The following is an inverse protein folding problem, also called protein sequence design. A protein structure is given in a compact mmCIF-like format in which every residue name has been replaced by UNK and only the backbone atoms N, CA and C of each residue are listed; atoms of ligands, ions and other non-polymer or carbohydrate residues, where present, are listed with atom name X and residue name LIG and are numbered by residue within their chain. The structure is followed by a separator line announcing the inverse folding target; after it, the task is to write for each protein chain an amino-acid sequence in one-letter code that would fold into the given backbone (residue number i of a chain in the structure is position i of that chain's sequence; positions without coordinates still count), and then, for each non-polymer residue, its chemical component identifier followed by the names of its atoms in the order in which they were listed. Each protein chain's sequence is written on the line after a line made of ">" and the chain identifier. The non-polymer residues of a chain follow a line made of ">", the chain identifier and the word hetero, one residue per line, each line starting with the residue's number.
data_IF_533936301223
#
_entry.id   IF_533936301223
#
_cell.length_a   1.000
_cell.length_b   1.000
_cell.length_c   1.000
_cell.angle_alpha   90.00
_cell.angle_beta   90.00
_cell.angle_gamma   90.00
#
_symmetry.space_group_name_H-M   'P 1'
#
loop_
_entity.id
_entity.type
_entity.pdbx_description
1 polymer ?
#
# COMPACT_ATOMS: atom_id res chain seq x y z
N UNK A 1 -22.01 25.22 -29.76
CA UNK A 1 -21.84 23.73 -29.75
C UNK A 1 -20.55 23.15 -29.73
N UNK A 2 -20.00 22.39 -29.01
CA UNK A 2 -20.62 22.06 -27.75
C UNK A 2 -20.12 22.11 -26.72
N UNK A 3 -20.38 21.72 -25.28
CA UNK A 3 -20.22 21.93 -23.73
C UNK A 3 -19.80 20.89 -23.81
N UNK A 4 -18.19 20.43 -22.67
CA UNK A 4 -18.49 19.09 -21.98
C UNK A 4 -17.80 19.58 -20.90
N UNK A 5 -18.58 19.94 -20.14
CA UNK A 5 -17.54 20.06 -18.71
C UNK A 5 -17.78 18.77 -17.74
N UNK A 6 -16.40 17.92 -17.64
CA UNK A 6 -16.50 16.68 -17.11
C UNK A 6 -16.49 17.60 -15.70
N UNK A 7 -17.65 17.16 -14.63
CA UNK A 7 -17.62 17.40 -13.53
C UNK A 7 -16.39 16.13 -12.49
N UNK A 8 -15.32 16.83 -11.99
CA UNK A 8 -14.70 16.37 -11.17
C UNK A 8 -15.32 15.70 -9.50
N UNK A 9 -16.11 14.76 -8.95
CA UNK A 9 -16.46 14.40 -8.32
C UNK A 9 -15.33 13.28 -7.22
N UNK A 10 -14.32 14.38 -6.69
CA UNK A 10 -13.66 13.51 -5.67
C UNK A 10 -14.33 13.45 -4.23
N UNK A 11 -14.69 12.94 -4.17
CA UNK A 11 -15.22 12.57 -2.59
C UNK A 11 -14.64 10.92 -2.30
N UNK A 12 -13.33 10.85 -1.90
CA UNK A 12 -12.81 9.31 -1.53
C UNK A 12 -13.66 9.69 0.26
N UNK A 13 -14.83 8.87 0.78
CA UNK A 13 -15.36 8.76 2.17
C UNK A 13 -14.22 7.63 2.49
N UNK A 14 -13.98 8.64 3.54
CA UNK A 14 -12.80 7.06 4.62
C UNK A 14 -14.29 6.96 5.71
N UNK A 15 -14.52 5.85 5.33
CA UNK A 15 -14.84 4.95 6.59
C UNK A 15 -13.94 4.64 7.68
N UNK A 16 -13.77 5.94 8.17
CA UNK A 16 -13.53 5.27 10.20
C UNK A 16 -14.47 5.12 10.41
N UNK A 17 -14.18 3.59 11.52
CA UNK A 17 -15.40 2.76 12.10
C UNK A 17 -15.79 3.94 13.32
N UNK A 18 -17.10 4.21 13.53
CA UNK A 18 -17.47 5.13 14.89
C UNK A 18 -18.04 4.17 15.76
N UNK A 19 -17.12 4.01 16.64
CA UNK A 19 -17.39 3.24 18.04
C UNK A 19 -18.75 4.11 18.81
N UNK A 20 -20.06 3.78 17.95
CA UNK A 20 -21.25 4.44 18.89
C UNK A 20 -21.34 3.45 20.38
N UNK A 21 -20.66 4.01 21.57
CA UNK A 21 -21.61 3.78 22.59
C UNK A 21 -22.43 3.84 22.69
N UNK A 22 -23.28 2.30 22.89
CA UNK A 22 -24.79 2.37 23.12
C UNK A 22 -25.31 2.38 24.61
N UNK A 23 -25.80 3.49 25.04
CA UNK A 23 -26.37 3.73 26.27
C UNK A 23 -27.17 3.12 26.21
N UNK A 24 -27.19 2.11 27.19
CA UNK A 24 -28.76 1.72 27.55
C UNK A 24 -29.74 2.91 28.30
N UNK A 25 -30.91 2.27 27.47
CA UNK A 25 -32.34 2.45 28.41
C UNK A 25 -33.28 2.11 27.94
N UNK A 26 -34.14 1.33 28.63
CA UNK A 26 -36.02 1.40 28.40
C UNK A 26 -36.39 0.65 27.24
N UNK A 27 -36.70 -0.48 27.81
CA UNK A 27 -37.91 -1.30 27.34
C UNK A 27 -39.26 -0.92 26.36
N UNK A 28 -39.78 -1.60 25.24
CA UNK A 28 -40.35 -1.60 24.81
C UNK A 28 -41.03 -3.28 23.85
N UNK A 29 -41.52 -3.87 24.05
CA UNK A 29 -42.39 -5.17 23.41
C UNK A 29 -42.87 -4.43 22.37
N UNK A 30 -42.13 -4.88 20.77
CA UNK A 30 -42.75 -5.50 19.71
C UNK A 30 -42.33 -6.53 19.37
N UNK A 31 -43.53 -8.11 19.14
CA UNK A 31 -42.95 -8.69 18.09
C UNK A 31 -43.12 -8.21 16.82
N UNK A 32 -42.13 -8.52 15.88
CA UNK A 32 -41.78 -8.20 14.91
C UNK A 32 -41.26 -9.77 14.44
N UNK A 33 -42.16 -10.37 13.63
CA UNK A 33 -41.75 -11.36 13.06
C UNK A 33 -41.07 -11.30 11.99
N UNK A 34 -39.66 -11.13 12.14
CA UNK A 34 -38.74 -11.09 10.67
C UNK A 34 -38.90 -12.21 10.20
N UNK A 35 -38.92 -12.51 9.13
CA UNK A 35 -39.05 -13.47 8.11
C UNK A 35 -37.38 -13.35 8.03
N UNK A 36 -37.31 -14.99 8.22
CA UNK A 36 -35.89 -14.92 8.34
C UNK A 36 -35.68 -15.80 6.62
N UNK A 37 -35.06 -14.84 5.67
CA UNK A 37 -34.74 -15.64 4.18
C UNK A 37 -33.50 -16.23 4.92
N UNK A 38 -33.83 -17.32 5.02
CA UNK A 38 -33.02 -18.61 5.52
C UNK A 38 -31.65 -18.55 4.05
N UNK A 39 -30.76 -18.39 4.35
CA UNK A 39 -29.89 -17.80 3.16
C UNK A 39 -29.29 -19.21 3.16
N UNK A 40 -30.15 -20.10 2.16
CA UNK A 40 -29.76 -21.78 1.95
C UNK A 40 -27.98 -21.22 1.17
N UNK A 41 -27.02 -21.88 1.89
CA UNK A 41 -25.55 -22.11 1.54
C UNK A 41 -25.88 -23.06 0.32
N UNK A 42 -25.43 -21.96 -0.96
CA UNK A 42 -25.19 -23.12 -2.37
C UNK A 42 -23.96 -23.16 -2.19
N UNK A 43 -24.28 -24.46 -2.02
CA UNK A 43 -22.67 -25.53 -2.47
C UNK A 43 -22.85 -25.88 -4.05
N UNK A 44 -21.59 -24.99 -4.69
CA UNK A 44 -21.62 -25.64 -6.25
C UNK A 44 -21.13 -26.80 -6.40
N UNK A 45 -21.54 -27.58 -7.63
CA UNK A 45 -20.85 -28.81 -7.69
C UNK A 45 -19.62 -28.64 -8.18
N UNK A 46 -18.66 -29.49 -8.14
CA UNK A 46 -17.51 -29.45 -8.53
C UNK A 46 -17.31 -28.71 -9.96
N UNK A 47 -17.82 -29.63 -10.67
CA UNK A 47 -17.65 -29.40 -12.20
C UNK A 47 -17.97 -27.63 -12.57
N UNK A 48 -19.00 -27.10 -11.71
CA UNK A 48 -19.43 -25.78 -12.02
C UNK A 48 -18.61 -24.83 -11.40
N UNK A 49 -17.36 -25.49 -10.09
CA UNK A 49 -16.31 -24.62 -9.95
C UNK A 49 -15.16 -24.77 -10.56
N UNK A 50 -14.68 -25.94 -10.99
CA UNK A 50 -13.88 -26.17 -11.85
C UNK A 50 -13.84 -25.18 -13.33
N UNK A 51 -15.19 -25.16 -13.69
CA UNK A 51 -15.85 -23.90 -14.62
C UNK A 51 -15.36 -22.68 -14.43
N UNK A 52 -15.93 -22.29 -13.26
CA UNK A 52 -15.61 -21.14 -12.99
C UNK A 52 -14.18 -20.91 -12.77
N UNK A 53 -13.33 -22.01 -12.10
CA UNK A 53 -11.39 -21.38 -12.07
C UNK A 53 -11.12 -21.00 -13.69
N UNK A 54 -12.03 -22.24 -14.11
CA UNK A 54 -11.53 -21.94 -16.19
C UNK A 54 -11.60 -20.46 -16.71
N UNK A 55 -12.65 -20.40 -16.61
CA UNK A 55 -13.43 -18.42 -16.78
C UNK A 55 -12.85 -17.69 -16.42
N UNK A 56 -12.37 -17.52 -15.07
CA UNK A 56 -11.37 -17.02 -14.37
C UNK A 56 -10.09 -16.53 -15.10
N UNK A 57 -9.52 -17.76 -14.93
CA UNK A 57 -8.45 -18.32 -15.77
C UNK A 57 -7.92 -17.75 -17.09
N UNK A 58 -9.06 -17.12 -18.08
CA UNK A 58 -9.06 -16.79 -19.23
C UNK A 58 -9.56 -15.35 -19.19
N UNK A 59 -9.78 -14.87 -18.19
CA UNK A 59 -10.14 -13.36 -17.83
C UNK A 59 -8.66 -12.73 -18.65
N UNK A 60 -9.04 -11.00 -18.43
CA UNK A 60 -7.82 -10.21 -19.06
C UNK A 60 -6.77 -9.79 -17.71
N UNK A 61 -5.58 -10.15 -17.78
CA UNK A 61 -4.65 -9.90 -16.34
C UNK A 61 -4.74 -8.19 -16.32
N UNK A 62 -4.73 -7.68 -17.13
CA UNK A 62 -4.32 -5.89 -17.43
C UNK A 62 -5.40 -5.28 -16.00
N UNK A 63 -6.53 -5.93 -16.78
CA UNK A 63 -7.79 -5.33 -16.10
C UNK A 63 -8.15 -5.57 -14.59
N UNK A 64 -7.67 -6.95 -14.26
CA UNK A 64 -7.52 -7.16 -13.07
C UNK A 64 -6.44 -6.49 -12.30
N UNK A 65 -5.10 -6.39 -12.56
CA UNK A 65 -3.90 -5.66 -12.42
C UNK A 65 -4.17 -4.38 -12.50
N UNK A 66 -5.32 -3.68 -12.45
CA UNK A 66 -5.36 -1.97 -12.57
C UNK A 66 -6.82 -2.16 -11.45
N UNK A 67 -7.53 -2.97 -11.27
CA UNK A 67 -8.32 -2.77 -10.36
C UNK A 67 -7.55 -2.94 -9.15
N UNK A 68 -6.69 -3.99 -8.94
CA UNK A 68 -6.36 -4.56 -7.69
C UNK A 68 -4.42 -3.40 -7.13
N UNK A 69 -4.25 -2.45 -8.44
CA UNK A 69 -2.94 -1.78 -8.06
C UNK A 69 -3.39 -0.47 -7.37
N UNK A 70 -5.17 -0.03 -7.91
CA UNK A 70 -5.36 1.21 -7.79
C UNK A 70 -5.18 2.25 -6.32
N UNK A 71 -5.87 1.20 -5.60
CA UNK A 71 -5.65 2.17 -4.23
C UNK A 71 -4.41 2.19 -4.12
N UNK A 72 -3.35 1.35 -3.90
CA UNK A 72 -1.86 1.49 -3.39
C UNK A 72 -1.29 2.88 -4.16
N UNK A 73 -1.62 2.52 -5.89
CA UNK A 73 -1.09 3.42 -7.02
C UNK A 73 -1.23 4.84 -6.17
N UNK A 74 -2.88 5.27 -6.28
CA UNK A 74 -3.18 5.95 -5.64
C UNK A 74 -2.82 7.09 -4.72
N UNK A 75 -1.98 6.28 -3.38
CA UNK A 75 -1.61 6.81 -2.73
C UNK A 75 0.11 7.28 -2.77
N UNK A 76 0.70 6.33 -3.97
CA UNK A 76 1.85 6.64 -4.16
C UNK A 76 1.99 7.58 -5.07
N UNK A 77 1.07 8.02 -6.18
CA UNK A 77 0.99 9.14 -6.82
C UNK A 77 0.61 10.67 -6.29
N UNK A 78 -0.05 10.15 -4.90
CA UNK A 78 -0.72 11.78 -4.13
C UNK A 78 0.15 12.33 -3.83
N UNK A 79 1.41 12.60 -4.13
CA UNK A 79 2.47 13.33 -4.02
C UNK A 79 1.67 15.01 -4.90
N UNK A 80 1.78 15.92 -4.00
CA UNK A 80 1.79 17.29 -4.35
C UNK A 80 2.85 17.85 -5.01
N UNK A 81 2.70 18.50 -6.33
CA UNK A 81 4.08 19.11 -7.10
C UNK A 81 3.65 20.26 -6.31
N UNK A 82 4.88 21.33 -5.93
CA UNK A 82 4.56 22.18 -5.25
C UNK A 82 5.54 23.30 -5.83
N UNK A 83 6.81 22.84 -6.62
CA UNK A 83 8.10 23.75 -7.20
C UNK A 83 7.81 25.54 -6.84
N UNK A 84 8.06 25.48 -5.68
CA UNK A 84 8.38 27.12 -4.73
C UNK A 84 9.22 27.39 -4.58
N UNK A 85 10.24 28.25 -5.48
CA UNK A 85 11.49 29.05 -4.57
C UNK A 85 11.01 30.03 -3.24
N UNK A 86 11.87 29.80 -1.92
CA UNK A 86 11.83 30.08 -0.99
C UNK A 86 12.72 31.87 -1.31
N UNK A 87 11.99 32.93 -0.82
CA UNK A 87 12.89 34.22 -0.70
C UNK A 87 13.78 34.01 0.34
N UNK A 88 14.70 35.34 0.34
CA UNK A 88 15.65 34.74 2.04
C UNK A 88 15.01 34.79 2.84
N UNK A 89 14.34 35.40 3.41
CA UNK A 89 14.14 35.59 4.60
C UNK A 89 12.88 34.28 5.12
N UNK A 90 12.49 33.60 4.33
CA UNK A 90 11.88 32.32 4.31
C UNK A 90 12.54 31.31 4.89
N UNK A 91 13.36 31.31 3.39
CA UNK A 91 14.51 30.11 3.61
C UNK A 91 15.36 30.84 5.09
N UNK A 92 15.91 31.91 5.26
CA UNK A 92 16.45 32.01 6.83
C UNK A 92 15.81 31.70 8.03
N UNK A 93 14.25 31.52 8.13
CA UNK A 93 13.19 31.06 9.03
C UNK A 93 13.56 29.55 8.71
N UNK A 94 13.17 29.02 7.82
CA UNK A 94 13.56 27.38 7.51
C UNK A 94 14.68 27.46 7.66
N UNK A 95 15.97 27.63 7.92
CA UNK A 95 17.45 27.12 8.41
C UNK A 95 17.28 27.34 10.11
N UNK A 96 16.72 28.68 10.72
CA UNK A 96 16.58 28.64 11.82
C UNK A 96 16.18 27.76 12.60
N UNK A 97 14.26 27.61 12.02
CA UNK A 97 13.78 26.21 12.73
C UNK A 97 14.40 24.79 12.80
N UNK A 98 14.99 24.75 11.71
CA UNK A 98 15.86 23.42 11.22
C UNK A 98 16.75 23.48 12.45
N UNK A 99 17.68 24.40 12.88
CA UNK A 99 18.47 24.11 13.62
C UNK A 99 17.90 24.28 15.11
N UNK A 100 16.94 24.97 15.64
CA UNK A 100 16.28 24.82 16.82
C UNK A 100 15.39 23.43 16.73
N UNK A 101 14.88 22.92 15.82
CA UNK A 101 14.12 21.49 15.45
C UNK A 101 12.55 22.21 16.42
N UNK A 102 12.40 22.89 15.88
CA UNK A 102 11.11 24.22 16.38
C UNK A 102 10.58 24.66 15.43
N UNK A 103 9.66 25.31 15.08
CA UNK A 103 9.10 26.41 14.42
C UNK A 103 7.48 27.16 14.74
N UNK A 104 7.15 28.43 15.01
CA UNK A 104 6.29 28.77 15.24
C UNK A 104 5.22 29.13 14.17
N UNK A 105 4.09 28.72 14.56
CA UNK A 105 2.61 28.27 13.31
C UNK A 105 2.91 29.26 12.43
N UNK A 106 2.39 30.05 12.75
CA UNK A 106 2.23 31.40 11.55
C UNK A 106 4.15 31.76 11.00
N UNK A 107 5.52 30.97 10.95
CA UNK A 107 6.08 31.41 10.45
C UNK A 107 5.95 30.04 9.57
N UNK A 108 5.28 28.13 10.35
CA UNK A 108 5.36 27.62 8.70
C UNK A 108 4.40 28.07 8.24
N UNK A 109 3.42 28.35 8.26
CA UNK A 109 2.12 28.93 7.44
C UNK A 109 2.20 29.81 6.68
N UNK A 110 3.33 30.79 6.73
CA UNK A 110 3.69 31.50 5.75
C UNK A 110 4.55 30.77 4.71
N UNK A 111 5.61 29.73 5.54
CA UNK A 111 6.39 28.67 3.97
C UNK A 111 5.65 27.72 3.49
N UNK A 112 4.61 27.12 4.22
CA UNK A 112 3.89 25.94 3.93
C UNK A 112 2.36 25.80 3.04
N UNK A 113 2.09 27.23 3.42
CA UNK A 113 0.69 27.34 3.17
C UNK A 113 0.13 26.62 4.61
N UNK A 114 -1.35 27.12 4.88
CA UNK A 114 -1.87 25.84 5.68
C UNK A 114 -1.37 24.95 5.93
N UNK A 115 -0.98 24.33 7.21
CA UNK A 115 -0.40 22.98 7.68
C UNK A 115 -1.64 22.14 8.19
N UNK A 116 -1.60 20.86 8.18
CA UNK A 116 -2.61 20.32 8.98
C UNK A 116 -1.42 19.69 10.16
N UNK A 117 -2.19 19.87 11.41
CA UNK A 117 -1.74 19.49 12.78
C UNK A 117 -2.07 18.75 13.36
N UNK A 118 -1.89 17.87 14.20
CA UNK A 118 -2.28 16.79 15.23
C UNK A 118 -3.08 17.65 15.97
N UNK A 119 -3.94 16.66 16.76
CA UNK A 119 -4.66 17.56 17.73
C UNK A 119 -4.05 17.87 18.94
N UNK A 120 -2.84 16.97 19.20
CA UNK A 120 -1.84 17.41 20.01
C UNK A 120 -1.21 18.48 20.34
N UNK A 121 -1.38 19.24 18.90
CA UNK A 121 -0.55 20.50 18.86
C UNK A 121 -1.69 21.76 18.57
N UNK A 122 -3.03 21.69 18.94
CA UNK A 122 -3.85 22.38 18.85
C UNK A 122 -3.57 23.37 20.20
N UNK A 123 -3.32 24.83 20.16
CA UNK A 123 -3.27 25.86 20.94
C UNK A 123 -1.85 26.21 21.55
N UNK A 124 -0.96 25.18 20.78
CA UNK A 124 0.45 25.23 20.99
C UNK A 124 0.98 26.16 19.44
N UNK A 125 1.99 27.69 20.63
CA UNK A 125 2.82 28.40 19.85
C UNK A 125 3.68 27.84 19.04
N UNK A 126 4.27 26.93 19.02
CA UNK A 126 5.85 26.28 18.09
C UNK A 126 5.20 24.82 17.66
N UNK A 127 5.71 23.76 16.58
CA UNK A 127 5.79 22.75 16.24
C UNK A 127 7.09 22.17 16.36
N UNK A 128 6.82 20.87 16.25
CA UNK A 128 8.27 20.07 16.34
C UNK A 128 8.79 20.14 14.70
N UNK A 129 10.20 19.88 14.39
CA UNK A 129 10.78 20.06 13.36
C UNK A 129 11.62 19.04 13.25
N UNK A 130 11.04 17.80 12.14
CA UNK A 130 12.38 16.70 12.07
C UNK A 130 13.08 17.18 10.43
N UNK A 131 13.90 17.13 11.07
CA UNK A 131 14.87 17.15 9.43
C UNK A 131 15.40 15.89 8.94
N UNK A 132 15.54 15.72 7.64
CA UNK A 132 15.79 14.24 6.93
C UNK A 132 17.09 15.06 5.54
N UNK A 133 18.42 14.90 5.75
CA UNK A 133 19.26 15.38 4.95
C UNK A 133 19.53 14.35 4.03
N UNK A 134 19.64 14.12 2.49
CA UNK A 134 20.34 13.20 1.79
C UNK A 134 21.22 13.36 1.11
N UNK A 135 22.32 13.30 2.16
CA UNK A 135 23.92 13.54 1.27
C UNK A 135 25.11 13.53 2.76
N UNK A 136 25.96 13.38 2.06
CA UNK A 136 27.52 12.80 3.15
C UNK A 136 27.85 14.18 3.96
N UNK A 137 27.15 14.01 5.13
CA UNK A 137 27.50 15.33 6.12
C UNK A 137 25.89 16.04 6.95
N UNK A 138 25.78 15.83 8.13
CA UNK A 138 24.92 16.73 8.52
C UNK A 138 24.34 18.19 8.31
N UNK A 139 25.40 18.60 7.50
CA UNK A 139 25.31 20.42 7.05
C UNK A 139 24.92 20.30 5.37
N UNK A 140 25.59 19.05 4.41
CA UNK A 140 24.89 19.23 3.46
C UNK A 140 23.35 19.77 3.07
N UNK A 141 22.55 20.71 3.14
CA UNK A 141 21.28 21.19 2.90
C UNK A 141 20.77 21.41 1.37
N UNK A 142 21.59 20.46 0.71
CA UNK A 142 21.18 20.40 -0.70
C UNK A 142 19.80 19.80 -0.78
N UNK A 143 19.59 18.72 -0.61
CA UNK A 143 18.50 17.64 -1.10
C UNK A 143 18.04 16.91 0.68
N UNK A 144 17.02 17.78 0.93
CA UNK A 144 16.63 17.30 2.24
C UNK A 144 15.07 16.99 2.59
N UNK A 145 14.72 16.60 3.51
CA UNK A 145 13.14 16.88 3.61
C UNK A 145 13.08 17.29 4.86
N UNK A 146 11.67 17.70 5.65
CA UNK A 146 10.99 18.01 7.03
C UNK A 146 10.07 17.39 7.32
N UNK A 147 9.29 17.23 8.53
CA UNK A 147 8.61 17.02 9.14
C UNK A 147 8.10 17.59 9.95
N UNK A 148 6.77 17.61 10.83
CA UNK A 148 6.20 18.26 11.81
C UNK A 148 5.45 17.72 12.80
N UNK A 149 6.05 16.58 12.85
CA UNK A 149 6.25 15.46 14.12
C UNK A 149 6.94 15.07 15.02
N UNK A 150 7.10 14.62 16.03
CA UNK A 150 7.91 14.02 17.10
C UNK A 150 7.97 12.58 16.58
N UNK A 151 8.87 11.96 17.28
CA UNK A 151 10.06 10.68 17.17
C UNK A 151 8.45 9.62 17.55
N UNK A 152 7.77 9.77 18.10
CA UNK A 152 6.44 9.13 18.57
C UNK A 152 4.89 9.05 18.18
N UNK A 153 4.80 10.14 17.43
CA UNK A 153 3.85 10.57 16.87
C UNK A 153 3.33 9.51 15.94
N UNK A 154 1.88 8.43 16.73
CA UNK A 154 1.21 7.77 15.62
C UNK A 154 0.26 8.78 14.37
N UNK A 155 0.31 7.97 13.46
CA UNK A 155 -0.86 9.13 12.51
C UNK A 155 -0.22 9.27 11.21
N UNK A 156 -1.04 10.84 10.68
CA UNK A 156 -0.83 11.37 9.56
C UNK A 156 0.41 12.27 9.53
N UNK A 157 1.02 12.64 8.67
CA UNK A 157 2.19 13.87 8.76
C UNK A 157 2.36 14.09 7.34
N UNK A 158 3.00 15.25 6.86
CA UNK A 158 3.06 15.91 5.94
C UNK A 158 4.60 15.89 5.89
N UNK A 159 5.34 15.13 4.76
CA UNK A 159 6.62 15.15 4.01
C UNK A 159 6.51 16.45 3.17
N UNK A 160 7.59 17.34 3.52
CA UNK A 160 8.23 18.89 2.50
C UNK A 160 9.93 18.32 1.87
N UNK A 161 9.62 18.00 0.82
CA UNK A 161 10.91 17.71 0.00
C UNK A 161 11.39 19.07 -0.33
N UNK A 162 12.98 19.11 -0.35
CA UNK A 162 13.60 20.34 -1.00
C UNK A 162 14.98 19.75 -1.50
N UNK A 163 14.75 20.68 -2.05
CA UNK A 163 16.15 21.43 -2.90
C UNK A 163 16.93 22.96 -2.64
N UNK A 164 17.92 22.66 -2.01
CA UNK A 164 18.29 24.31 -1.89
C UNK A 164 17.57 25.05 -0.88
N UNK A 165 17.19 26.54 -1.32
CA UNK A 165 15.65 27.01 -1.14
C UNK A 165 14.40 26.48 -2.05
N UNK A 166 14.59 25.80 -2.49
CA UNK A 166 13.35 25.22 -3.60
C UNK A 166 12.41 23.96 -2.55
N UNK A 167 11.12 24.40 -2.15
CA UNK A 167 10.06 23.65 -1.86
C UNK A 167 9.49 22.58 -3.31
N UNK A 168 9.93 21.29 -3.60
CA UNK A 168 9.38 20.86 -4.79
C UNK A 168 8.11 20.22 -4.18
N UNK A 169 8.16 19.56 -3.67
CA UNK A 169 6.71 18.59 -2.85
C UNK A 169 6.77 18.21 -1.80
N UNK A 170 5.14 18.21 -1.78
CA UNK A 170 4.48 17.81 -0.16
C UNK A 170 3.94 16.13 -0.49
N UNK A 171 3.68 15.53 0.77
CA UNK A 171 3.33 14.06 0.64
C UNK A 171 2.58 13.72 2.39
N UNK A 172 1.21 13.74 1.90
CA UNK A 172 0.64 13.58 3.24
C UNK A 172 0.95 11.47 3.65
N UNK A 173 1.69 11.22 4.56
CA UNK A 173 1.97 9.70 4.88
C UNK A 173 1.01 9.30 5.94
N UNK A 174 0.80 8.08 6.32
CA UNK A 174 0.59 7.44 7.52
C UNK A 174 1.94 6.71 7.54
N UNK A 175 1.75 6.96 9.28
CA UNK A 175 2.79 5.67 9.59
C UNK A 175 2.17 5.89 10.94
N UNK A 176 2.15 4.40 11.57
CA UNK A 176 1.53 4.28 12.98
C UNK A 176 2.61 3.45 13.34
N UNK A 177 3.93 3.14 13.26
CA UNK A 177 5.31 2.40 14.14
C UNK A 177 6.39 3.58 13.87
N UNK A 178 6.44 4.42 13.74
CA UNK A 178 7.67 5.60 13.31
C UNK A 178 8.20 5.21 11.67
N UNK A 179 8.23 7.04 11.44
CA UNK A 179 8.13 6.99 10.29
C UNK A 179 10.16 7.17 9.46
N UNK A 180 10.42 6.17 9.08
CA UNK A 180 11.90 6.01 8.72
C UNK A 180 12.16 6.59 7.06
N UNK A 181 12.97 7.24 6.78
CA UNK A 181 13.11 8.06 5.56
C UNK A 181 14.62 7.69 5.34
N UNK A 182 15.13 6.65 3.97
CA UNK A 182 16.00 6.33 3.47
C UNK A 182 16.01 6.99 2.58
N UNK A 183 17.71 6.45 1.86
CA UNK A 183 18.28 7.55 0.56
C UNK A 183 19.11 7.05 -0.04
N UNK A 184 19.38 7.01 -1.10
CA UNK A 184 20.71 6.00 -2.09
C UNK A 184 20.91 7.11 -3.11
N UNK A 185 22.00 7.37 -3.62
CA UNK A 185 22.69 7.55 -4.99
C UNK A 185 22.51 6.30 -6.14
N UNK A 186 21.76 6.63 -6.99
CA UNK A 186 21.28 5.72 -8.05
C UNK A 186 22.79 5.77 -9.13
N UNK A 187 23.02 4.98 -10.38
CA UNK A 187 24.16 4.76 -10.78
C UNK A 187 24.42 6.16 -11.59
N UNK A 188 23.41 7.53 -11.60
CA UNK A 188 23.95 8.32 -12.23
C UNK A 188 23.65 9.60 -10.96
N UNK A 189 24.02 9.18 -9.96
CA UNK A 189 24.52 9.88 -8.43
C UNK A 189 23.39 10.94 -8.06
N UNK A 190 21.70 10.64 -8.95
CA UNK A 190 20.71 11.00 -8.33
C UNK A 190 20.43 10.64 -6.97
N UNK A 191 19.61 11.70 -6.11
CA UNK A 191 19.17 11.08 -4.95
C UNK A 191 17.77 10.58 -5.05
N UNK A 192 17.49 8.98 -4.86
CA UNK A 192 16.74 8.19 -4.69
C UNK A 192 16.47 8.20 -2.98
N UNK A 193 15.14 8.56 -2.61
CA UNK A 193 14.86 8.29 -1.25
C UNK A 193 13.62 6.84 -1.13
N UNK A 194 13.48 6.17 -0.10
CA UNK A 194 12.23 5.67 0.13
C UNK A 194 11.67 5.30 1.53
N UNK A 195 10.98 4.97 1.58
CA UNK A 195 10.25 4.84 2.90
C UNK A 195 9.00 3.64 2.64
N UNK A 196 9.02 3.18 4.07
CA UNK A 196 7.60 2.53 3.90
C UNK A 196 6.46 3.07 4.23
N UNK A 197 5.66 3.12 4.23
CA UNK A 197 4.17 3.97 4.35
C UNK A 197 2.71 2.20 4.52
N UNK A 198 1.81 2.72 5.96
CA UNK A 198 2.01 1.63 6.44
C UNK A 198 0.05 1.64 5.76
N UNK A 199 -0.90 0.71 5.45
CA UNK A 199 -2.28 0.91 4.78
C UNK A 199 -2.75 0.31 5.81
N UNK A 200 -3.10 -1.15 5.77
CA UNK A 200 -3.78 -1.45 7.05
C UNK A 200 -2.84 -2.25 7.84
N UNK A 201 -2.62 -1.29 9.23
CA UNK A 201 -2.04 -2.32 10.52
C UNK A 201 -3.07 -3.00 11.63
N UNK A 202 -3.00 -3.88 12.33
CA UNK A 202 -4.03 -4.42 13.10
C UNK A 202 -3.32 -5.76 13.72
N UNK A 203 -3.87 -6.87 14.69
CA UNK A 203 -3.71 -7.87 15.25
C UNK A 203 -3.79 -9.07 14.36
N UNK A 204 -2.24 -9.12 13.91
CA UNK A 204 -1.94 -10.34 12.46
C UNK A 204 -2.30 -9.88 11.22
N UNK A 205 -2.65 -8.41 10.90
CA UNK A 205 -2.16 -7.85 9.58
C UNK A 205 -1.67 -6.73 9.60
N UNK A 206 -0.60 -7.13 8.56
CA UNK A 206 0.49 -6.36 8.24
C UNK A 206 0.69 -5.64 6.78
N UNK A 207 0.36 -4.53 6.40
CA UNK A 207 0.45 -4.46 5.35
C UNK A 207 1.04 -3.03 4.90
N UNK A 208 2.28 -2.84 4.21
CA UNK A 208 2.88 -2.02 4.01
C UNK A 208 3.61 -1.66 2.43
N UNK A 209 3.68 -0.94 2.08
CA UNK A 209 4.58 -0.90 0.84
C UNK A 209 5.71 0.20 1.20
N UNK A 210 6.69 -0.34 0.20
CA UNK A 210 7.88 0.26 -0.04
C UNK A 210 7.53 1.87 -1.30
N UNK A 211 7.78 2.96 -1.33
CA UNK A 211 7.68 4.32 -1.91
C UNK A 211 9.01 4.97 -2.48
N UNK A 212 9.24 4.64 -3.71
CA UNK A 212 10.49 5.18 -4.19
C UNK A 212 10.33 6.79 -4.73
N UNK A 213 11.15 7.57 -4.24
CA UNK A 213 10.89 9.01 -5.50
C UNK A 213 12.82 9.34 -5.62
N UNK A 214 12.54 10.04 -6.97
CA UNK A 214 13.53 10.45 -7.54
C UNK A 214 14.15 12.10 -7.52
N UNK A 215 14.86 12.76 -6.56
CA UNK A 215 15.04 13.88 -7.53
C UNK A 215 15.51 14.28 -8.81
N UNK A 216 15.11 14.62 -9.54
CA UNK A 216 15.13 14.49 -11.36
C UNK A 216 14.77 15.67 -11.71
N UNK A 217 15.84 16.02 -12.73
CA UNK A 217 15.72 18.00 -13.13
C UNK A 217 14.73 18.99 -12.36
N UNK A 218 14.94 19.28 -11.01
CA UNK A 218 14.69 20.21 -10.09
C UNK A 218 13.40 19.71 -10.05
N UNK A 219 12.71 18.23 -10.40
CA UNK A 219 11.42 18.00 -9.81
C UNK A 219 12.26 16.75 -8.64
N UNK A 220 10.77 16.44 -7.93
CA UNK A 220 10.60 15.82 -6.71
C UNK A 220 9.58 14.44 -7.70
N UNK A 221 10.04 13.15 -7.94
CA UNK A 221 9.11 12.15 -8.80
C UNK A 221 8.95 10.88 -8.27
N UNK A 222 7.38 10.10 -8.35
CA UNK A 222 7.49 9.06 -8.27
C UNK A 222 8.48 7.89 -9.13
N UNK A 223 9.22 7.25 -8.40
CA UNK A 223 9.65 5.88 -9.33
C UNK A 223 9.54 4.72 -9.13
N UNK A 224 9.06 3.98 -8.17
CA UNK A 224 9.06 2.38 -7.74
C UNK A 224 7.92 2.35 -6.12
N UNK A 225 6.81 2.19 -6.90
CA UNK A 225 5.50 1.47 -5.53
C UNK A 225 6.07 -0.49 -5.60
N UNK A 226 6.28 -0.80 -4.60
CA UNK A 226 6.76 -2.16 -4.11
C UNK A 226 5.98 -2.28 -2.93
N UNK A 227 5.55 -3.62 -2.95
CA UNK A 227 4.91 -4.41 -1.81
C UNK A 227 6.08 -4.62 -0.74
N UNK A 228 6.05 -3.86 0.53
CA UNK A 228 7.21 -4.46 1.47
C UNK A 228 6.73 -5.45 2.20
N UNK A 229 5.18 -5.41 2.88
CA UNK A 229 4.88 -6.77 3.27
C UNK A 229 3.30 -6.58 2.76
N UNK A 230 2.94 -7.56 2.66
CA UNK A 230 1.60 -7.74 2.31
C UNK A 230 1.18 -9.53 3.19
N UNK A 231 0.43 -9.54 4.54
CA UNK A 231 -0.37 -10.64 4.54
C UNK A 231 -1.82 -10.47 4.73
N UNK A 232 -2.28 -11.68 4.55
CA UNK A 232 -3.45 -12.33 5.24
C UNK A 232 -4.18 -13.51 5.71
N UNK A 233 -4.57 -13.41 6.98
CA UNK A 233 -5.64 -14.70 7.32
C UNK A 233 -6.62 -14.36 7.40
N UNK A 234 -7.55 -14.51 6.05
CA UNK A 234 -8.95 -15.10 5.91
C UNK A 234 -10.04 -14.31 5.82
N UNK A 235 -9.29 -12.69 4.91
CA UNK A 235 -10.10 -11.93 4.57
C UNK A 235 -11.71 -12.56 3.61
N UNK A 236 -11.30 -13.62 3.06
CA UNK A 236 -12.69 -14.79 3.09
C UNK A 236 -12.25 -16.05 3.33
N UNK A 237 -11.87 -16.37 4.54
CA UNK A 237 -11.63 -17.52 5.58
C UNK A 237 -11.39 -18.40 4.87
N UNK A 238 -10.06 -18.64 3.46
CA UNK A 238 -9.83 -19.99 2.56
C UNK A 238 -7.84 -19.60 2.39
N UNK A 239 -8.18 -18.43 2.15
CA UNK A 239 -6.45 -18.32 1.95
C UNK A 239 -5.83 -17.51 2.81
N UNK A 240 -4.45 -18.29 2.94
CA UNK A 240 -3.39 -17.61 3.94
C UNK A 240 -2.09 -17.20 3.06
N UNK A 241 -2.22 -15.96 2.79
CA UNK A 241 -0.75 -15.45 1.83
C UNK A 241 0.16 -14.26 3.09
N UNK A 242 1.64 -14.80 2.75
CA UNK A 242 2.59 -13.61 3.61
C UNK A 242 3.49 -13.17 1.97
N UNK A 243 3.64 -12.58 2.07
CA UNK A 243 5.01 -11.94 1.31
C UNK A 243 5.88 -11.10 1.93
N UNK A 244 6.91 -11.12 1.70
CA UNK A 244 8.02 -10.16 2.36
C UNK A 244 8.76 -9.52 1.88
N UNK A 245 9.15 -8.22 1.29
CA UNK A 245 10.46 -7.64 0.29
C UNK A 245 11.26 -7.32 1.46
N UNK A 246 12.36 -7.67 1.15
CA UNK A 246 14.05 -7.58 2.19
C UNK A 246 14.94 -6.83 0.77
N UNK A 247 15.33 -5.64 1.41
CA UNK A 247 16.07 -4.78 0.23
C UNK A 247 17.37 -5.28 0.80
N UNK A 248 18.43 -5.98 -0.30
CA UNK A 248 19.28 -6.39 -0.16
C UNK A 248 21.20 -5.68 -0.66
N UNK A 249 20.36 -4.30 -1.50
CA UNK A 249 21.25 -3.46 -1.88
C UNK A 249 20.80 -2.85 -2.76
N UNK A 250 21.13 -1.04 -2.65
CA UNK A 250 20.65 0.29 -3.39
C UNK A 250 21.45 0.83 -4.59
N UNK A 251 22.48 -0.09 -5.31
CA UNK A 251 23.11 0.41 -6.34
C UNK A 251 23.39 -1.22 -6.82
N UNK A 252 22.71 -1.75 -8.02
CA UNK A 252 21.65 -1.21 -8.57
C UNK A 252 20.54 -1.96 -7.47
N UNK A 253 19.47 -1.11 -7.30
CA UNK A 253 18.65 -1.51 -6.11
C UNK A 253 17.99 -3.26 -6.60
N UNK A 254 18.17 -3.93 -5.62
CA UNK A 254 17.97 -5.21 -5.40
C UNK A 254 17.21 -5.76 -4.56
N UNK A 255 15.57 -5.97 -4.41
CA UNK A 255 14.50 -6.84 -3.32
C UNK A 255 14.79 -7.84 -3.38
N UNK A 256 15.29 -9.03 -2.46
CA UNK A 256 14.65 -10.37 -2.13
C UNK A 256 13.05 -10.68 -1.74
N UNK A 257 12.09 -10.99 -2.41
CA UNK A 257 10.87 -11.24 -2.53
C UNK A 257 10.95 -12.50 -1.51
N UNK A 258 10.14 -12.88 -0.70
CA UNK A 258 9.69 -14.28 0.09
C UNK A 258 8.57 -14.21 0.30
N UNK A 259 7.78 -15.18 -0.37
CA UNK A 259 6.61 -15.61 -0.39
C UNK A 259 5.89 -16.72 -0.56
N UNK A 260 5.26 -16.79 0.30
CA UNK A 260 4.34 -18.14 0.81
C UNK A 260 2.28 -17.89 0.09
N UNK A 261 2.33 -18.99 -0.13
CA UNK A 261 0.89 -18.78 0.15
C UNK A 261 0.00 -20.59 -0.05
N UNK A 262 -1.17 -20.29 0.43
CA UNK A 262 -1.56 -21.85 1.30
C UNK A 262 -3.83 -21.58 1.21
N UNK A 263 -4.26 -22.43 2.27
CA UNK A 263 -5.19 -22.66 2.46
C UNK A 263 -5.15 -22.81 4.19
N UNK A 264 -6.24 -21.80 5.08
CA UNK A 264 -6.09 -21.79 6.57
C UNK A 264 -6.64 -23.24 7.23
N UNK A 265 -7.09 -24.19 6.28
CA UNK A 265 -7.46 -25.57 6.25
C UNK A 265 -6.46 -26.36 6.58
N UNK A 266 -4.90 -25.94 5.94
CA UNK A 266 -3.49 -26.45 6.01
C UNK A 266 -2.91 -26.17 7.44
N UNK A 267 -3.39 -26.13 8.52
CA UNK A 267 -2.27 -26.69 9.51
C UNK A 267 -2.08 -28.15 10.34
N UNK A 268 -1.45 -29.06 9.12
CA UNK A 268 -1.01 -30.19 9.57
C UNK A 268 0.48 -30.37 10.05
N UNK A 269 0.03 -30.57 11.76
CA UNK A 269 1.94 -30.59 12.25
C UNK A 269 1.97 -32.54 11.54
N UNK A 270 1.50 -33.04 11.26
CA UNK A 270 1.93 -34.26 10.83
C UNK A 270 2.02 -34.35 9.03
N UNK A 271 1.79 -33.32 8.19
CA UNK A 271 2.39 -33.29 6.88
C UNK A 271 2.19 -31.45 6.46
N UNK A 272 3.66 -31.23 6.83
CA UNK A 272 3.79 -29.90 6.50
C UNK A 272 4.23 -29.26 5.37
N UNK A 273 4.22 -30.25 4.21
CA UNK A 273 4.32 -29.80 2.78
C UNK A 273 2.87 -29.68 2.22
N UNK A 274 2.00 -30.13 3.02
CA UNK A 274 -0.16 -29.94 2.87
C UNK A 274 0.61 -28.23 3.36
N UNK A 275 1.06 -27.34 3.87
CA UNK A 275 0.63 -26.22 4.28
C UNK A 275 0.79 -25.03 3.68
N UNK A 276 1.20 -25.58 2.02
CA UNK A 276 1.40 -24.61 1.33
C UNK A 276 1.41 -25.21 -0.37
N UNK A 277 0.70 -24.07 -1.06
CA UNK A 277 0.47 -23.89 -2.56
C UNK A 277 1.84 -23.60 -3.34
N UNK A 278 2.66 -22.60 -2.77
CA UNK A 278 3.88 -22.51 -2.74
C UNK A 278 4.66 -21.85 -1.60
N UNK A 279 5.74 -21.84 -1.69
CA UNK A 279 6.99 -21.19 -0.66
C UNK A 279 8.33 -21.09 -1.22
N UNK A 280 8.33 -20.04 -1.77
CA UNK A 280 9.64 -19.33 -2.18
C UNK A 280 10.42 -18.22 -2.00
N UNK A 281 11.69 -18.23 -2.67
CA UNK A 281 11.95 -16.58 -2.84
C UNK A 281 12.39 -16.11 -4.07
N UNK A 282 12.47 -15.06 -4.53
CA UNK A 282 13.40 -14.70 -5.60
C UNK A 282 13.90 -13.12 -5.24
N UNK A 283 15.29 -12.68 -6.67
CA UNK A 283 15.47 -11.33 -6.30
C UNK A 283 15.19 -10.86 -7.83
N UNK A 284 14.35 -9.86 -7.64
CA UNK A 284 14.46 -8.75 -8.53
C UNK A 284 15.14 -7.97 -8.53
N UNK A 285 16.15 -7.25 -9.67
CA UNK A 285 16.62 -6.20 -10.00
C UNK A 285 16.39 -5.37 -10.70
N UNK A 286 16.24 -4.43 -10.05
CA UNK A 286 15.36 -2.74 -10.50
C UNK A 286 16.25 -2.24 -11.17
N UNK A 287 16.12 -1.36 -12.39
CA UNK A 287 17.23 -0.62 -13.36
C UNK A 287 16.23 0.70 -13.85
N UNK A 288 16.84 2.03 -13.79
CA UNK A 288 16.33 3.38 -14.60
C UNK A 288 15.88 2.94 -15.83
N UNK A 289 14.36 3.52 -16.17
CA UNK A 289 14.19 3.36 -17.45
C UNK A 289 13.91 4.86 -17.93
N UNK A 290 14.74 5.37 -18.80
CA UNK A 290 14.52 6.87 -18.83
C UNK A 290 13.61 7.33 -19.91
N UNK A 291 13.11 6.34 -20.36
CA UNK A 291 11.18 6.46 -20.82
C UNK A 291 10.53 6.59 -20.04
N UNK A 292 10.04 5.74 -19.06
CA UNK A 292 9.34 6.00 -18.41
C UNK A 292 9.50 6.52 -17.09
N UNK A 293 10.67 6.71 -16.63
CA UNK A 293 11.61 7.83 -15.63
C UNK A 293 10.84 7.36 -14.64
N UNK A 294 11.23 5.52 -14.65
CA UNK A 294 10.51 4.91 -13.31
C UNK A 294 11.89 3.85 -13.25
N UNK A 295 11.80 3.01 -12.18
CA UNK A 295 12.60 2.07 -11.64
C UNK A 295 11.51 0.38 -12.22
N UNK A 296 12.32 -0.02 -13.28
CA UNK A 296 11.49 -1.62 -13.89
C UNK A 296 12.40 -2.77 -13.16
N UNK A 297 10.87 -3.49 -12.42
CA UNK A 297 11.77 -4.96 -12.21
C UNK A 297 12.08 -5.48 -13.38
N UNK A 298 13.21 -6.47 -13.34
CA UNK A 298 13.48 -7.60 -14.37
C UNK A 298 12.50 -8.67 -14.14
N UNK A 299 11.13 -8.51 -13.59
CA UNK A 299 10.43 -10.14 -13.75
C UNK A 299 10.82 -11.18 -14.44
N UNK A 300 11.17 -10.79 -15.42
CA UNK A 300 11.66 -11.89 -16.79
C UNK A 300 12.03 -12.64 -16.10
N UNK A 301 13.05 -12.68 -15.05
CA UNK A 301 14.46 -12.86 -14.66
C UNK A 301 14.20 -13.97 -12.78
N UNK A 302 13.07 -13.62 -12.72
CA UNK A 302 12.20 -13.92 -11.14
C UNK A 302 11.46 -14.63 -11.34
N UNK A 303 11.18 -15.58 -10.06
CA UNK A 303 10.30 -16.54 -9.84
C UNK A 303 8.78 -16.08 -9.67
N UNK A 304 8.74 -14.87 -9.56
CA UNK A 304 7.08 -14.15 -9.34
C UNK A 304 7.09 -13.18 -10.28
N UNK A 305 5.94 -12.74 -10.77
CA UNK A 305 5.55 -11.86 -11.73
C UNK A 305 5.02 -10.89 -11.17
N UNK A 306 5.12 -9.31 -11.34
CA UNK A 306 4.33 -8.29 -11.22
C UNK A 306 3.08 -8.75 -10.69
N UNK A 307 1.70 -9.05 -11.97
CA UNK A 307 0.79 -9.41 -11.44
C UNK A 307 0.67 -10.16 -10.34
N UNK A 308 1.42 -11.38 -9.83
CA UNK A 308 1.69 -12.36 -8.84
C UNK A 308 1.80 -11.97 -7.41
N UNK A 309 2.43 -10.55 -7.19
CA UNK A 309 3.13 -9.69 -6.27
C UNK A 309 1.74 -8.97 -5.84
N UNK A 310 0.82 -8.79 -6.65
CA UNK A 310 -0.53 -7.68 -6.87
C UNK A 310 -1.26 -8.67 -5.31
N UNK A 311 -1.40 -10.00 -6.07
CA UNK A 311 -2.11 -10.87 -5.28
C UNK A 311 -2.45 -11.35 -3.94
N UNK A 312 -1.07 -10.23 -3.35
CA UNK A 312 -1.04 -10.30 -1.82
C UNK A 312 -1.07 -9.01 -1.37
N UNK A 313 -1.76 -8.01 -2.36
CA UNK A 313 -2.09 -6.95 -1.59
C UNK A 313 -3.70 -7.14 -0.68
N UNK A 314 -4.27 -6.02 -0.02
CA UNK A 314 -5.34 -6.69 1.07
C UNK A 314 -6.64 -6.74 0.78
N UNK A 315 -7.22 -5.99 -0.79
CA UNK A 315 -8.50 -5.66 -0.88
C UNK A 315 -8.48 -6.57 -2.62
N UNK A 316 -9.51 -7.47 -2.65
CA UNK A 316 -10.61 -7.75 -3.98
C UNK A 316 -9.96 -8.17 -5.10
N UNK A 317 -8.73 -9.17 -4.47
CA UNK A 317 -7.40 -10.51 -6.07
C UNK A 317 -7.86 -11.27 -5.93
N UNK A 318 -8.89 -11.77 -5.63
CA UNK A 318 -8.87 -13.63 -6.19
C UNK A 318 -9.23 -13.86 -7.08
N UNK A 319 -10.13 -12.89 -7.66
CA UNK A 319 -9.89 -13.09 -9.08
C UNK A 319 -8.52 -12.67 -10.23
N UNK A 320 -8.02 -12.12 -9.36
CA UNK A 320 -6.38 -11.90 -9.83
C UNK A 320 -5.34 -13.13 -9.53
N UNK A 321 -5.68 -13.55 -8.37
CA UNK A 321 -4.74 -14.61 -8.21
C UNK A 321 -5.47 -16.06 -8.77
N UNK A 322 -6.54 -16.22 -8.57
CA UNK A 322 -6.80 -17.24 -9.27
C UNK A 322 -7.09 -17.12 -11.04
N UNK A 323 -6.72 -15.95 -11.81
CA UNK A 323 -5.96 -15.94 -12.94
C UNK A 323 -4.96 -15.73 -13.25
N UNK A 324 -3.75 -15.40 -12.42
CA UNK A 324 -2.24 -15.44 -12.34
C UNK A 324 -1.32 -17.12 -11.77
N UNK A 325 -2.20 -17.38 -10.89
CA UNK A 325 -1.57 -18.63 -10.61
C UNK A 325 -2.76 -20.03 -11.07
N UNK A 326 -3.06 -19.92 -11.81
CA UNK A 326 -4.43 -21.01 -12.92
C UNK A 326 -3.61 -22.47 -13.11
N UNK A 327 -2.51 -22.19 -13.86
CA UNK A 327 -1.91 -23.27 -14.53
C UNK A 327 -1.67 -23.99 -12.45
N UNK A 328 -0.49 -23.58 -11.77
CA UNK A 328 -0.62 -23.53 -10.43
C UNK A 328 -1.37 -24.21 -9.95
N UNK A 329 -2.70 -23.98 -9.57
CA UNK A 329 -3.95 -24.72 -8.75
C UNK A 329 -4.67 -25.48 -9.95
N UNK A 330 -4.53 -25.79 -11.09
CA UNK A 330 -4.95 -26.97 -11.96
C UNK A 330 -4.23 -28.47 -11.96
N UNK A 331 -2.64 -27.71 -11.61
CA UNK A 331 -1.48 -29.09 -11.37
C UNK A 331 -1.78 -29.74 -10.13
N UNK A 332 -1.87 -28.31 -8.96
CA UNK A 332 -2.32 -28.78 -7.70
C UNK A 332 -3.34 -29.54 -7.69
N UNK A 333 -4.53 -29.48 -8.55
CA UNK A 333 -5.76 -30.48 -8.02
C UNK A 333 -5.46 -31.87 -8.58
N UNK A 334 -4.40 -32.33 -9.22
CA UNK A 334 -3.97 -33.59 -9.08
C UNK A 334 -3.82 -34.50 -8.02
N UNK A 335 -3.46 -33.78 -6.96
CA UNK A 335 -3.70 -34.27 -5.67
C UNK A 335 -4.92 -33.99 -4.38
N UNK A 336 -5.84 -35.61 -4.24
CA UNK A 336 -7.15 -34.97 -3.85
C UNK A 336 -7.03 -34.11 -2.58
N UNK A 337 -6.17 -34.36 -2.06
CA UNK A 337 -6.54 -33.85 -0.69
C UNK A 337 -6.34 -32.01 -1.30
N UNK A 338 -5.03 -31.64 -1.78
CA UNK A 338 -5.19 -30.12 -2.04
C UNK A 338 -6.45 -29.95 -3.15
N UNK A 339 -7.27 -30.81 -3.86
CA UNK A 339 -8.17 -31.01 -4.62
C UNK A 339 -9.57 -30.03 -4.25
N UNK A 340 -9.28 -30.64 -2.98
CA UNK A 340 -10.94 -30.70 -2.20
C UNK A 340 -10.50 -29.22 -1.81
N UNK A 341 -9.81 -28.80 -0.78
CA UNK A 341 -9.78 -27.62 -0.45
C UNK A 341 -9.54 -26.71 -1.58
N UNK A 342 -8.95 -26.42 -2.66
CA UNK A 342 -9.04 -25.92 -3.70
C UNK A 342 -10.19 -25.33 -3.79
N UNK A 343 -11.36 -26.80 -4.64
CA UNK A 343 -12.56 -26.17 -4.33
C UNK A 343 -13.29 -25.99 -3.20
N UNK A 344 -12.91 -25.73 -2.23
CA UNK A 344 -13.94 -25.29 -1.03
C UNK A 344 -13.38 -23.64 -0.68
N UNK A 345 -11.74 -23.67 -1.63
CA UNK A 345 -11.77 -21.98 -2.02
C UNK A 345 -12.85 -21.30 -2.98
N UNK A 346 -12.48 -22.49 -4.20
CA UNK A 346 -13.12 -21.43 -5.29
C UNK A 346 -14.92 -21.16 -4.96
N UNK A 347 -15.30 -22.30 -3.91
CA UNK A 347 -16.84 -22.07 -3.88
C UNK A 347 -16.94 -21.11 -2.94
N UNK A 348 -16.19 -20.83 -2.16
CA UNK A 348 -16.22 -19.40 -1.55
C UNK A 348 -16.19 -17.54 -2.25
N UNK A 349 -14.80 -18.09 -3.25
CA UNK A 349 -14.92 -16.64 -4.11
C UNK A 349 -16.23 -16.85 -5.33
N UNK A 350 -16.61 -17.93 -5.64
CA UNK A 350 -17.86 -17.88 -6.46
C UNK A 350 -19.12 -17.41 -5.50
N UNK A 351 -19.00 -17.42 -4.58
CA UNK A 351 -20.42 -17.37 -3.74
C UNK A 351 -20.14 -15.87 -3.49
N UNK A 352 -18.90 -15.06 -3.22
CA UNK A 352 -18.78 -13.44 -3.26
C UNK A 352 -19.16 -12.62 -4.59
N UNK A 353 -18.80 -13.79 -5.45
CA UNK A 353 -18.58 -12.82 -6.81
C UNK A 353 -20.06 -13.01 -7.13
N UNK A 354 -20.98 -13.54 -6.86
CA UNK A 354 -22.64 -13.99 -7.56
C UNK A 354 -23.26 -12.61 -6.18
N UNK A 355 -22.88 -12.38 -4.68
CA UNK A 355 -23.34 -11.84 -4.41
C UNK A 355 -23.01 -10.41 -4.50
N UNK A 356 -21.95 -10.29 -4.88
CA UNK A 356 -21.70 -9.10 -5.60
C UNK A 356 -22.50 -8.14 -6.56
N UNK A 357 -22.52 -9.44 -7.61
CA UNK A 357 -23.86 -8.65 -8.89
C UNK A 357 -24.79 -8.50 -8.35
N UNK A 358 -25.31 -9.40 -7.61
CA UNK A 358 -26.61 -9.09 -6.49
C UNK A 358 -27.53 -7.41 -5.67
N UNK A 359 -26.31 -6.63 -6.14
CA UNK A 359 -26.04 -5.45 -5.51
C UNK A 359 -26.23 -3.62 -6.37
#
# INVERSE_FOLDING_TARGET
>A
MKNTALLLLFSVLIMACNQQEHKSKGNTNKKNTSRTLENKSANFSEKSLIAFMDSVGRLSTDSLVKKTSFYADSVFLAIQQINRKLNKLEYSTLKTAIKQRSIKIDQAEKIFGKIELDSIYLGEKNIPVKFYAFGKGSRNKKEFAISFNEDRVRGRTNLYFFNGDSLLAKKAIYNYYGLELNHYKDADGKTIIYYREDYITGSGIWWNNLYFYKYYNNRFIPVLNELSNGNTTGALGSRQKWLESIKLKTNPLMLKMVYSHGFNEWKNNDYPDLNYLLNDSTIVKYSWDEKSKTLKGAYENSKITKPQILTYYVEDNELLYINVFYDLLKNKMRDNEKRKLILTYLNTVKKHERDRDSK
#
